data_IF_981416317657
#
_entry.id   IF_981416317657
#
_cell.length_a   1.000
_cell.length_b   1.000
_cell.length_c   1.000
_cell.angle_alpha   90.00
_cell.angle_beta   90.00
_cell.angle_gamma   90.00
#
_symmetry.space_group_name_H-M   'P 1'
#
loop_
_entity.id
_entity.type
_entity.pdbx_description
1 polymer ?
#
# COMPACT_ATOMS: atom_id res chain seq x y z
N UNK A 1 -3.33 13.27 9.69
CA UNK A 1 -4.83 13.34 8.71
C UNK A 1 -5.78 13.21 9.57
N UNK A 2 -6.78 14.26 9.39
CA UNK A 2 -8.00 13.97 10.41
C UNK A 2 -8.93 13.15 9.83
N UNK A 3 -9.47 12.90 10.79
CA UNK A 3 -10.60 11.46 10.66
C UNK A 3 -11.42 11.95 9.77
N UNK A 4 -11.91 13.21 9.41
CA UNK A 4 -12.53 13.82 8.23
C UNK A 4 -12.22 13.53 6.74
N UNK A 5 -10.71 13.83 6.76
CA UNK A 5 -10.56 13.00 5.04
C UNK A 5 -9.96 11.95 5.38
N UNK A 6 -9.70 11.48 6.24
CA UNK A 6 -9.97 9.74 6.19
C UNK A 6 -11.31 8.98 5.74
N UNK A 7 -12.53 9.63 6.21
CA UNK A 7 -14.07 9.73 5.27
C UNK A 7 -14.72 9.72 4.39
N UNK A 8 -13.67 11.46 4.04
CA UNK A 8 -14.06 11.75 2.43
C UNK A 8 -13.18 11.44 1.47
N UNK A 9 -12.19 10.22 2.04
CA UNK A 9 -11.67 10.46 0.20
C UNK A 9 -12.16 8.27 0.44
N UNK A 10 -12.74 7.64 1.00
CA UNK A 10 -13.41 6.45 1.06
C UNK A 10 -14.64 6.71 0.04
N UNK A 11 -15.68 8.01 0.25
CA UNK A 11 -16.54 7.79 -0.36
C UNK A 11 -15.88 8.01 -1.78
N UNK A 12 -14.99 9.21 -2.12
CA UNK A 12 -14.63 9.39 -3.66
C UNK A 12 -14.19 8.40 -4.52
N UNK A 13 -13.39 7.38 -3.36
CA UNK A 13 -12.90 6.32 -4.24
C UNK A 13 -13.81 5.34 -5.26
N UNK A 14 -14.83 5.42 -3.77
CA UNK A 14 -16.56 3.89 -4.14
C UNK A 14 -17.22 4.46 -5.26
N UNK A 15 -17.00 6.48 -5.63
CA UNK A 15 -17.36 6.77 -6.54
C UNK A 15 -16.58 6.98 -7.80
N UNK A 16 -15.72 7.28 -7.58
CA UNK A 16 -14.59 6.65 -8.73
C UNK A 16 -13.87 5.79 -9.57
N UNK A 17 -14.17 4.94 -8.78
CA UNK A 17 -13.48 3.35 -9.13
C UNK A 17 -13.53 3.06 -10.46
N UNK A 18 -14.85 3.34 -11.07
CA UNK A 18 -15.58 2.99 -12.52
C UNK A 18 -14.74 4.19 -13.71
N UNK A 19 -14.73 4.94 -12.68
CA UNK A 19 -13.55 6.13 -13.69
C UNK A 19 -12.52 6.15 -13.73
N UNK A 20 -11.43 5.58 -12.74
CA UNK A 20 -10.22 4.99 -12.49
C UNK A 20 -10.14 3.94 -13.39
N UNK A 21 -10.78 3.50 -13.79
CA UNK A 21 -10.76 1.88 -14.63
C UNK A 21 -10.53 2.09 -15.79
N UNK A 22 -11.68 3.27 -16.42
CA UNK A 22 -11.98 3.51 -17.67
C UNK A 22 -10.26 4.70 -18.16
N UNK A 23 -9.90 5.27 -17.09
CA UNK A 23 -8.97 6.46 -17.39
C UNK A 23 -7.43 5.51 -17.66
N UNK A 24 -7.30 4.60 -16.49
CA UNK A 24 -5.76 3.73 -16.40
C UNK A 24 -6.10 3.30 -17.93
N UNK A 25 -7.12 2.52 -18.70
CA UNK A 25 -7.02 2.04 -19.72
C UNK A 25 -6.88 2.39 -20.63
N UNK A 26 -7.11 3.87 -20.81
CA UNK A 26 -6.68 4.77 -21.90
C UNK A 26 -5.54 5.72 -21.65
N UNK A 27 -5.02 6.33 -20.71
CA UNK A 27 -3.35 6.35 -20.54
C UNK A 27 -2.73 6.43 -21.33
N UNK A 28 -1.80 7.51 -22.03
CA UNK A 28 -0.65 7.30 -22.74
C UNK A 28 0.03 7.04 -21.18
N UNK A 29 0.63 5.45 -20.97
CA UNK A 29 1.40 5.02 -19.54
C UNK A 29 2.54 5.38 -19.79
N UNK A 30 3.39 6.01 -20.64
CA UNK A 30 4.97 6.51 -21.14
C UNK A 30 5.06 7.57 -20.56
N UNK A 31 3.82 8.52 -20.84
CA UNK A 31 3.77 9.98 -20.08
C UNK A 31 3.16 10.15 -18.78
N UNK A 32 2.45 9.16 -18.28
CA UNK A 32 2.04 8.82 -16.75
C UNK A 32 3.24 8.51 -16.03
N UNK A 33 4.01 7.58 -16.52
CA UNK A 33 4.80 7.55 -15.73
C UNK A 33 5.99 7.62 -15.31
N UNK A 34 6.63 8.73 -16.03
CA UNK A 34 7.08 10.20 -15.91
C UNK A 34 6.90 10.80 -15.35
N UNK A 35 6.08 11.28 -14.93
CA UNK A 35 4.91 12.11 -14.14
C UNK A 35 4.78 11.57 -12.21
N UNK A 36 4.76 10.32 -12.42
CA UNK A 36 4.22 9.73 -11.05
C UNK A 36 5.27 10.28 -9.58
N UNK A 37 6.51 9.83 -9.92
CA UNK A 37 7.91 10.68 -8.94
C UNK A 37 7.16 12.14 -8.14
N UNK A 38 6.80 12.68 -8.89
CA UNK A 38 6.14 14.23 -8.86
C UNK A 38 4.93 14.03 -7.66
N UNK A 39 4.08 13.34 -8.71
CA UNK A 39 2.58 13.11 -7.85
C UNK A 39 2.32 12.44 -7.04
N UNK A 40 3.75 11.45 -6.53
CA UNK A 40 4.44 10.85 -5.36
C UNK A 40 4.59 11.84 -3.84
N UNK A 41 5.54 12.38 -4.41
CA UNK A 41 5.84 13.39 -3.68
C UNK A 41 4.72 14.38 -3.09
N UNK A 42 4.10 15.28 -3.73
CA UNK A 42 3.04 15.68 -3.98
C UNK A 42 1.67 15.45 -3.07
N UNK A 43 1.75 14.12 -3.40
CA UNK A 43 0.77 13.41 -2.58
C UNK A 43 1.05 13.20 -1.35
N UNK A 44 2.04 12.38 -0.72
CA UNK A 44 2.99 12.49 0.21
C UNK A 44 3.36 13.51 1.40
N UNK A 45 2.95 14.82 0.97
CA UNK A 45 3.08 16.05 1.54
C UNK A 45 2.16 16.14 2.08
N UNK A 46 0.83 15.61 1.61
CA UNK A 46 -0.28 15.88 2.68
C UNK A 46 -1.00 14.68 3.72
N UNK A 47 -0.44 13.57 3.31
CA UNK A 47 -0.93 12.16 3.70
C UNK A 47 0.63 11.54 4.38
N UNK A 48 -0.36 11.59 5.66
CA UNK A 48 1.61 10.59 6.60
C UNK A 48 0.44 9.51 7.06
N UNK A 49 1.41 8.21 6.46
CA UNK A 49 1.07 7.14 6.51
C UNK A 49 0.89 6.64 7.81
N UNK A 50 1.63 6.88 8.93
CA UNK A 50 1.71 6.67 10.50
C UNK A 50 0.46 7.36 11.11
N UNK A 51 -0.34 8.19 10.31
CA UNK A 51 -1.94 8.97 10.64
C UNK A 51 -2.85 7.53 10.39
N UNK A 52 -2.73 7.67 9.06
CA UNK A 52 -3.69 6.77 7.91
C UNK A 52 -3.98 5.22 8.62
N UNK A 53 -2.37 4.47 8.49
CA UNK A 53 -2.25 3.33 9.24
C UNK A 53 -3.71 2.15 8.23
N UNK A 54 -4.09 2.43 7.14
CA UNK A 54 -5.01 1.70 6.41
C UNK A 54 -5.01 0.65 5.73
N UNK A 55 -3.70 0.84 5.09
CA UNK A 55 -2.99 -0.87 4.77
C UNK A 55 -2.72 -1.53 5.74
N UNK A 56 -2.06 -0.96 7.29
CA UNK A 56 -1.67 -2.19 7.87
C UNK A 56 -3.41 -2.38 8.42
N UNK A 57 -4.55 -1.98 8.40
CA UNK A 57 -6.08 -2.43 8.97
C UNK A 57 -6.22 -3.59 7.65
N UNK A 58 -6.01 -3.42 6.84
CA UNK A 58 -6.97 -3.92 5.27
C UNK A 58 -6.65 -4.93 4.47
N UNK A 59 -4.57 -4.30 4.22
CA UNK A 59 -4.17 -5.22 3.67
C UNK A 59 -2.74 -6.21 4.14
N UNK A 60 -2.35 -7.34 3.21
CA UNK A 60 -1.26 -7.81 3.74
C UNK A 60 0.18 -7.72 3.21
N UNK A 61 0.81 -7.49 3.20
CA UNK A 61 2.89 -7.66 2.46
C UNK A 61 2.79 -8.87 2.77
N UNK A 62 3.01 -9.16 0.81
CA UNK A 62 3.82 -10.52 1.29
C UNK A 62 5.28 -10.67 1.83
N UNK A 63 5.92 -11.50 2.49
CA UNK A 63 7.19 -11.67 3.00
C UNK A 63 7.69 -12.56 2.33
N UNK A 64 8.99 -11.52 1.53
CA UNK A 64 10.06 -12.80 1.07
C UNK A 64 10.83 -13.69 1.73
N UNK A 65 11.65 -14.30 1.97
CA UNK A 65 12.64 -15.31 3.03
C UNK A 65 13.28 -13.82 3.82
N UNK A 66 14.01 -13.08 2.74
CA UNK A 66 14.73 -12.09 3.34
C UNK A 66 14.04 -10.97 4.25
N UNK A 67 13.02 -10.94 3.77
CA UNK A 67 12.02 -10.06 4.49
C UNK A 67 11.83 -10.71 6.10
N UNK A 68 11.82 -12.40 6.15
CA UNK A 68 11.56 -12.80 7.35
C UNK A 68 12.61 -13.29 8.12
N UNK A 69 13.70 -13.65 7.72
CA UNK A 69 15.06 -13.04 8.02
C UNK A 69 15.49 -11.91 8.71
N UNK A 70 15.15 -11.02 8.25
CA UNK A 70 15.82 -9.38 8.86
C UNK A 70 14.88 -9.68 10.19
N UNK A 71 13.01 -9.62 9.70
CA UNK A 71 12.62 -9.61 11.02
C UNK A 71 12.62 -10.44 12.48
N UNK A 72 12.32 -11.75 11.81
CA UNK A 72 12.97 -12.88 12.72
C UNK A 72 13.75 -12.38 14.08
N UNK A 73 15.04 -12.22 13.08
CA UNK A 73 16.00 -11.23 13.59
C UNK A 73 16.08 -9.98 14.90
N UNK A 74 15.02 -9.21 14.05
CA UNK A 74 14.42 -7.90 14.74
C UNK A 74 13.78 -8.18 16.00
N UNK A 75 13.32 -9.53 16.36
CA UNK A 75 12.18 -9.76 17.43
C UNK A 75 12.65 -10.78 18.03
N UNK A 76 14.22 -11.05 17.95
CA UNK A 76 15.33 -12.18 18.57
C UNK A 76 14.08 -13.89 18.60
N UNK A 77 13.61 -13.85 17.16
CA UNK A 77 13.14 -15.31 16.79
C UNK A 77 13.74 -15.93 16.18
N UNK A 78 13.53 -17.60 15.92
CA UNK A 78 14.01 -18.30 14.83
C UNK A 78 13.39 -18.17 13.15
N UNK A 79 13.25 -17.89 12.22
CA UNK A 79 12.42 -18.05 11.16
C UNK A 79 11.66 -18.61 11.25
N UNK A 80 11.88 -19.98 11.96
CA UNK A 80 10.56 -21.11 11.63
C UNK A 80 9.72 -20.49 12.76
N UNK A 81 9.82 -20.09 13.85
CA UNK A 81 9.06 -19.21 14.45
C UNK A 81 8.50 -18.53 14.19
N UNK A 82 8.92 -17.58 13.83
CA UNK A 82 8.28 -16.39 13.37
C UNK A 82 7.21 -16.68 11.83
N UNK A 83 7.26 -17.83 10.95
CA UNK A 83 6.22 -18.14 9.93
C UNK A 83 5.07 -18.64 10.90
N UNK A 84 5.78 -19.71 11.61
CA UNK A 84 4.34 -20.72 12.37
C UNK A 84 3.65 -19.48 12.90
N UNK A 85 4.06 -18.57 13.73
CA UNK A 85 3.41 -17.55 14.60
C UNK A 85 2.66 -16.54 13.58
N UNK A 86 3.26 -16.05 12.71
CA UNK A 86 2.27 -14.44 11.65
C UNK A 86 1.71 -14.87 10.61
N UNK A 87 2.69 -15.78 10.01
CA UNK A 87 2.41 -16.02 8.45
C UNK A 87 1.87 -16.87 8.10
N UNK A 88 0.73 -17.28 7.10
CA UNK A 88 0.68 -18.18 6.11
C UNK A 88 0.94 -18.04 4.42
N UNK A 89 0.68 -19.30 4.05
CA UNK A 89 0.49 -19.12 2.87
C UNK A 89 -0.59 -19.07 2.00
N UNK A 90 -0.29 -18.23 1.23
CA UNK A 90 -2.01 -18.06 0.19
C UNK A 90 -1.80 -18.58 -1.05
N UNK A 91 -3.03 -18.88 -2.20
CA UNK A 91 -3.21 -19.83 -3.38
C UNK A 91 -1.89 -19.16 -3.77
N UNK A 92 -1.09 -18.58 -4.13
CA UNK A 92 0.13 -18.31 -4.80
C UNK A 92 1.51 -18.62 -4.82
N UNK A 93 0.90 -19.44 -3.31
CA UNK A 93 2.63 -19.75 -2.26
C UNK A 93 3.40 -18.63 -1.66
N UNK A 94 2.82 -17.55 -1.72
CA UNK A 94 3.30 -16.09 -0.93
C UNK A 94 2.89 -16.65 0.25
N UNK A 95 4.25 -16.00 0.97
CA UNK A 95 3.73 -15.57 2.39
C UNK A 95 2.86 -14.64 2.88
N UNK A 96 1.93 -14.47 3.71
CA UNK A 96 1.35 -13.41 3.97
C UNK A 96 0.65 -13.30 5.66
N UNK A 97 0.38 -12.49 6.14
CA UNK A 97 0.22 -12.18 7.57
C UNK A 97 -1.08 -13.26 7.91
N UNK A 98 -1.33 -13.89 8.63
CA UNK A 98 -2.67 -14.81 9.22
C UNK A 98 -3.58 -14.34 9.43
N UNK A 99 -3.64 -12.61 10.02
CA UNK A 99 -4.58 -12.08 10.46
C UNK A 99 -4.50 -10.53 9.97
N UNK A 100 -5.58 -10.23 9.70
CA UNK A 100 -5.69 -8.49 9.91
C UNK A 100 -6.45 -7.94 11.00
N UNK A 101 -6.32 -6.76 11.52
CA UNK A 101 -5.00 -6.17 11.11
C UNK A 101 -3.90 -6.43 11.34
N UNK A 102 -2.68 -5.90 10.86
CA UNK A 102 -1.40 -6.41 11.06
C UNK A 102 -1.09 -6.49 12.85
N UNK A 103 -0.37 -7.78 12.95
CA UNK A 103 -0.38 -8.10 14.08
C UNK A 103 0.88 -7.45 14.89
N UNK A 104 1.95 -6.41 14.00
CA UNK A 104 2.77 -5.22 14.37
C UNK A 104 2.53 -3.50 14.39
N UNK A 105 1.20 -3.39 14.22
CA UNK A 105 0.32 -2.14 14.24
C UNK A 105 0.16 -2.08 15.36
N UNK A 106 0.51 -0.89 16.25
CA UNK A 106 -0.21 -0.59 17.49
C UNK A 106 -0.82 0.43 17.45
N UNK A 107 -1.77 0.32 18.48
CA UNK A 107 -2.99 1.42 18.94
C UNK A 107 -2.80 2.75 18.60
N UNK A 108 -1.60 3.01 18.35
CA UNK A 108 -1.13 4.40 17.99
C UNK A 108 -0.79 4.94 16.64
N UNK A 109 -1.06 3.91 15.72
CA UNK A 109 -1.02 3.60 14.51
C UNK A 109 0.55 3.35 13.96
N UNK A 110 1.42 3.27 14.59
CA UNK A 110 2.92 3.00 14.73
C UNK A 110 3.12 1.39 14.29
N UNK A 111 3.78 1.36 13.24
CA UNK A 111 4.57 -0.17 13.13
C UNK A 111 5.87 -0.62 14.10
N UNK A 112 5.73 -1.48 14.50
CA UNK A 112 6.66 -2.27 15.47
C UNK A 112 8.06 -2.38 15.33
N UNK A 113 7.70 -3.10 13.97
CA UNK A 113 8.48 -3.28 13.08
C UNK A 113 9.49 -2.29 11.52
N UNK A 114 8.46 -0.82 11.74
CA UNK A 114 8.79 -0.09 10.93
C UNK A 114 10.29 -0.01 10.10
N UNK A 115 11.24 -0.09 10.45
CA UNK A 115 12.62 0.08 10.39
C UNK A 115 12.86 -1.56 9.47
N UNK A 116 12.86 -2.50 10.09
CA UNK A 116 13.06 -3.97 9.20
C UNK A 116 11.21 -4.57 8.39
N UNK A 117 10.71 -3.76 8.04
CA UNK A 117 9.73 -3.78 7.85
C UNK A 117 9.51 -4.47 6.36
N UNK A 118 8.30 -5.41 6.01
CA UNK A 118 8.92 -6.10 4.12
C UNK A 118 9.04 -5.20 3.28
N UNK A 119 9.21 -5.45 2.53
CA UNK A 119 10.09 -4.89 1.40
C UNK A 119 8.37 -4.10 0.66
N UNK A 120 7.55 -5.08 0.31
CA UNK A 120 6.23 -4.84 -0.09
C UNK A 120 5.90 -3.58 0.65
N UNK A 121 5.26 -3.95 1.92
CA UNK A 121 5.16 -2.20 2.99
C UNK A 121 6.36 -1.13 2.57
N UNK A 122 7.49 -1.70 2.35
CA UNK A 122 8.24 -0.23 1.80
C UNK A 122 8.19 0.49 0.72
N UNK A 123 7.23 -0.19 -0.22
CA UNK A 123 7.37 0.48 -1.57
C UNK A 123 5.85 0.41 -1.66
N UNK A 124 4.60 0.00 -0.93
CA UNK A 124 3.71 0.26 -1.05
C UNK A 124 3.10 2.14 -0.97
N UNK A 125 2.38 2.75 -0.90
CA UNK A 125 1.26 2.15 -2.46
C UNK A 125 1.63 2.19 -3.78
N UNK A 126 3.47 1.98 -4.58
CA UNK A 126 3.47 2.31 -5.83
C UNK A 126 3.24 3.23 -6.11
N UNK A 127 3.13 4.28 -6.06
CA UNK A 127 2.54 5.43 -6.43
C UNK A 127 4.06 6.37 -7.07
N UNK A 128 5.15 5.84 -7.12
CA UNK A 128 6.17 6.15 -8.02
C UNK A 128 6.88 4.94 -8.77
N UNK A 129 6.50 3.79 -8.90
CA UNK A 129 6.52 3.17 -9.87
C UNK A 129 5.59 2.91 -10.90
N UNK A 130 6.18 2.22 -12.18
CA UNK A 130 5.59 2.06 -13.21
C UNK A 130 4.70 0.79 -13.13
N UNK A 131 4.73 -0.29 -11.99
CA UNK A 131 3.37 -1.08 -11.65
C UNK A 131 2.13 -0.39 -11.63
N UNK A 132 2.59 1.24 -11.03
CA UNK A 132 0.87 1.41 -10.85
C UNK A 132 0.49 1.62 -12.36
N UNK A 133 1.14 2.19 -13.21
CA UNK A 133 -0.01 2.25 -14.40
C UNK A 133 -0.01 0.83 -15.30
N UNK A 134 0.94 -0.16 -14.83
CA UNK A 134 1.49 -1.71 -15.90
C UNK A 134 0.74 -2.03 -15.24
N UNK A 135 0.06 -2.07 -14.06
CA UNK A 135 -0.93 -3.40 -13.09
C UNK A 135 -2.71 -2.43 -12.56
N UNK A 136 -3.00 -1.93 -14.04
CA UNK A 136 -4.34 -1.21 -12.98
C UNK A 136 -5.33 -1.93 -12.14
N UNK A 137 -5.08 -3.30 -12.32
CA UNK A 137 -6.28 -4.04 -11.08
C UNK A 137 -5.58 -4.10 -9.78
N UNK A 138 -4.07 -3.99 -9.56
CA UNK A 138 -3.85 -3.48 -8.04
C UNK A 138 -3.96 -2.52 -8.09
N UNK A 139 -3.55 -1.50 -8.79
CA UNK A 139 -3.93 -0.20 -8.45
C UNK A 139 -5.07 0.64 -7.96
N UNK A 140 -6.51 -0.39 -8.62
CA UNK A 140 -7.67 -0.28 -8.30
C UNK A 140 -7.77 -0.39 -6.66
N UNK A 141 -7.25 -1.95 -6.35
CA UNK A 141 -7.26 -2.54 -5.22
C UNK A 141 -6.76 -1.33 -4.21
N UNK A 142 -5.66 -1.23 -4.53
CA UNK A 142 -4.82 -0.20 -3.44
C UNK A 142 -5.90 1.40 -3.54
N UNK A 143 -6.60 1.56 -4.20
CA UNK A 143 -7.57 2.90 -4.20
C UNK A 143 -8.54 2.80 -3.03
N UNK A 144 -8.96 1.50 -2.98
CA UNK A 144 -10.17 0.85 -1.94
C UNK A 144 -9.35 1.56 -0.39
N UNK A 145 -8.55 1.42 -0.52
CA UNK A 145 -7.95 1.41 1.21
C UNK A 145 -6.80 2.37 1.32
N UNK A 146 -6.12 2.80 0.41
CA UNK A 146 -4.67 3.76 0.46
C UNK A 146 -5.49 5.29 -0.26
N UNK A 147 -5.66 6.77 0.49
CA UNK A 147 -5.71 8.00 0.28
C UNK A 147 -4.64 8.12 -0.87
N UNK A 148 -3.52 8.18 -1.11
CA UNK A 148 -2.29 8.55 -1.40
C UNK A 148 -2.89 7.95 -2.96
N UNK A 149 -3.31 6.39 -2.92
CA UNK A 149 -3.27 6.08 -4.64
C UNK A 149 -4.41 6.89 -4.82
N UNK A 150 -5.51 7.31 -4.35
CA UNK A 150 -6.56 8.01 -4.82
C UNK A 150 -5.99 9.59 -5.10
N UNK A 151 -5.60 10.17 -4.38
CA UNK A 151 -4.72 11.42 -5.07
C UNK A 151 -3.92 11.55 -6.25
N UNK A 152 -3.22 10.07 -6.40
CA UNK A 152 -2.19 10.46 -7.63
C UNK A 152 -3.61 10.21 -8.91
N UNK A 153 -3.98 9.38 -8.74
CA UNK A 153 -4.93 9.36 -9.61
C UNK A 153 -6.00 10.28 -9.94
N UNK A 154 -6.86 10.68 -9.51
CA UNK A 154 -7.13 12.02 -9.50
C UNK A 154 -6.50 13.26 -10.01
N UNK A 155 -5.08 13.67 -9.45
CA UNK A 155 -3.94 14.51 -9.96
C UNK A 155 -4.06 13.92 -11.98
N UNK A 156 -3.63 12.32 -11.84
CA UNK A 156 -3.53 12.00 -12.87
C UNK A 156 -3.92 12.32 -14.15
N UNK A 157 -5.67 12.45 -13.58
CA UNK A 157 -7.06 12.77 -14.38
C UNK A 157 -7.12 13.86 -14.78
N UNK A 158 -6.57 15.11 -14.57
CA UNK A 158 -6.80 16.77 -14.33
C UNK A 158 -5.75 16.96 -15.46
N UNK A 159 -4.34 15.86 -15.74
CA UNK A 159 -3.37 16.28 -16.84
C UNK A 159 -3.99 15.80 -18.20
N UNK A 160 -3.80 16.97 -19.11
CA UNK A 160 -4.35 16.78 -20.26
C UNK A 160 -3.29 16.28 -21.35
#
# INVERSE_FOLDING_TARGET
MKEELLKSWKSRSRENIKKYKIFLNRIDKAKAIRILPVLHQEAFKKINCLDCAACCKNYSPRFKQQDIKRIAKSLNMKERDFELTYLVSDEDHDFVLQSKPCPFLEKDNKCQIYDVRPSDCHRFPYTDEDVFIKQPALTLMNASFCPAVNEVLEKLMEIK
#
